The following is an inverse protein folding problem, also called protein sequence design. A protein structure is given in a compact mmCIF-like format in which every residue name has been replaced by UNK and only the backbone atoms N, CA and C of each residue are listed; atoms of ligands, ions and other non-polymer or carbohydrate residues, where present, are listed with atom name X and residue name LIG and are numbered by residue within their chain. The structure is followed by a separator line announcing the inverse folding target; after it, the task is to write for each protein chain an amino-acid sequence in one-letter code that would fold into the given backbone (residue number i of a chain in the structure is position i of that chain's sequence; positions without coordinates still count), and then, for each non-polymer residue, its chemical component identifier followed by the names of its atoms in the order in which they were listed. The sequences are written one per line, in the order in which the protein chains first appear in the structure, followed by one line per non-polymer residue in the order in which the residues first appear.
data_IF_725939910070
#
_entry.id   IF_725939910070
#
_cell.length_a   1.000
_cell.length_b   1.000
_cell.length_c   1.000
_cell.angle_alpha   90.00
_cell.angle_beta   90.00
_cell.angle_gamma   90.00
#
_symmetry.space_group_name_H-M   'P 1'
#
loop_
_entity.id
_entity.type
_entity.pdbx_description
1 polymer ?
#
# COMPACT_ATOMS: atom_id res chain seq x y z
N UNK A 1 -13.44 -52.18 23.90
CA UNK A 1 -12.77 -51.51 22.18
C UNK A 1 -13.82 -50.58 22.05
N UNK A 2 -14.93 -51.23 21.42
CA UNK A 2 -16.08 -50.61 21.09
C UNK A 2 -16.56 -49.59 21.36
N UNK A 3 -16.63 -49.34 22.73
CA UNK A 3 -17.27 -48.11 23.60
C UNK A 3 -16.03 -46.68 23.45
N UNK A 4 -15.18 -47.12 23.67
CA UNK A 4 -13.86 -46.46 24.07
C UNK A 4 -13.76 -45.77 22.78
N UNK A 5 -13.85 -46.40 21.52
CA UNK A 5 -13.89 -45.92 20.09
C UNK A 5 -14.96 -44.52 19.61
N UNK A 6 -16.10 -45.19 20.52
CA UNK A 6 -17.20 -44.04 20.50
C UNK A 6 -17.02 -42.95 21.49
N UNK A 7 -16.83 -43.29 22.42
CA UNK A 7 -16.55 -41.98 23.60
C UNK A 7 -15.41 -40.88 22.51
N UNK A 8 -14.15 -41.82 22.43
CA UNK A 8 -13.23 -40.62 21.14
C UNK A 8 -13.62 -40.15 20.20
N UNK A 9 -14.64 -40.79 19.47
CA UNK A 9 -15.25 -39.89 18.28
C UNK A 9 -16.27 -38.71 18.92
N UNK A 10 -17.08 -39.05 19.98
CA UNK A 10 -17.72 -37.94 20.13
C UNK A 10 -17.20 -36.63 20.61
N UNK A 11 -15.83 -37.50 21.41
CA UNK A 11 -14.47 -35.88 21.77
C UNK A 11 -14.45 -35.14 20.79
N UNK A 12 -13.65 -35.97 19.68
CA UNK A 12 -12.80 -35.77 18.08
C UNK A 12 -13.59 -34.50 17.58
N UNK A 13 -15.30 -34.69 17.72
CA UNK A 13 -16.91 -34.17 17.37
C UNK A 13 -17.19 -32.62 17.86
N UNK A 14 -16.68 -33.10 19.47
CA UNK A 14 -16.95 -31.83 20.38
C UNK A 14 -15.96 -30.94 20.06
N UNK A 15 -14.73 -31.23 20.23
CA UNK A 15 -13.62 -30.44 20.13
C UNK A 15 -13.48 -30.06 18.72
N UNK A 16 -13.74 -30.29 17.44
CA UNK A 16 -13.78 -29.80 16.02
C UNK A 16 -15.16 -28.25 16.53
N UNK A 17 -16.46 -29.13 16.52
CA UNK A 17 -17.03 -27.65 16.96
C UNK A 17 -17.01 -26.67 17.85
N UNK A 18 -16.28 -26.98 18.69
CA UNK A 18 -16.09 -25.42 19.59
C UNK A 18 -14.69 -25.27 19.02
N UNK A 19 -13.82 -25.61 18.06
CA UNK A 19 -12.85 -24.93 17.28
C UNK A 19 -13.86 -24.08 16.58
N UNK A 20 -14.68 -24.32 15.92
CA UNK A 20 -15.75 -23.62 14.58
C UNK A 20 -15.95 -23.11 14.91
N UNK A 21 -17.07 -22.97 16.53
CA UNK A 21 -17.52 -21.94 17.33
C UNK A 21 -16.78 -21.05 17.75
N UNK A 22 -15.41 -21.23 18.17
CA UNK A 22 -14.46 -19.83 18.22
C UNK A 22 -13.70 -19.10 17.36
N UNK A 23 -13.40 -20.03 16.23
CA UNK A 23 -13.52 -19.23 14.91
C UNK A 23 -14.51 -18.25 14.09
N UNK A 24 -15.77 -18.91 14.63
CA UNK A 24 -16.84 -17.96 14.00
C UNK A 24 -17.22 -16.56 14.98
N UNK A 25 -17.24 -17.07 16.12
CA UNK A 25 -17.29 -16.12 16.89
C UNK A 25 -15.75 -14.80 16.96
N UNK A 26 -14.77 -15.15 16.32
CA UNK A 26 -13.67 -14.57 16.68
C UNK A 26 -13.90 -13.34 14.68
N UNK A 27 -14.45 -14.36 14.04
CA UNK A 27 -14.91 -13.73 12.58
C UNK A 27 -16.40 -12.81 12.94
N UNK A 28 -17.33 -13.18 13.37
CA UNK A 28 -18.04 -11.83 14.02
C UNK A 28 -17.74 -10.60 14.57
N UNK A 29 -16.50 -10.77 15.66
CA UNK A 29 -16.53 -10.00 16.43
C UNK A 29 -15.69 -8.54 15.66
N UNK A 30 -14.78 -9.17 14.43
CA UNK A 30 -14.32 -8.56 13.62
C UNK A 30 -14.70 -7.96 13.06
N UNK A 31 -16.25 -7.81 12.77
CA UNK A 31 -17.21 -6.92 11.71
C UNK A 31 -17.45 -5.89 12.51
N UNK A 32 -17.31 -5.92 13.37
CA UNK A 32 -17.55 -5.06 14.85
C UNK A 32 -16.44 -3.73 14.92
N UNK A 33 -15.56 -4.29 14.34
CA UNK A 33 -14.42 -3.67 14.83
C UNK A 33 -13.61 -3.00 14.15
N UNK A 34 -14.46 -2.32 13.07
CA UNK A 34 -14.23 -0.67 11.90
C UNK A 34 -13.96 0.51 12.78
N UNK A 35 -13.40 1.67 13.17
CA UNK A 35 -13.39 2.45 14.27
C UNK A 35 -14.50 3.06 13.75
N UNK A 36 -15.09 3.68 14.91
CA UNK A 36 -16.35 4.87 14.44
C UNK A 36 -15.69 6.09 14.06
N UNK A 37 -16.52 6.98 13.52
CA UNK A 37 -15.98 8.36 12.89
C UNK A 37 -15.33 8.60 13.99
N UNK A 38 -15.71 8.96 15.20
CA UNK A 38 -14.72 9.24 16.32
C UNK A 38 -13.49 8.96 16.58
N UNK A 39 -13.75 7.35 16.65
CA UNK A 39 -12.33 6.25 16.37
C UNK A 39 -11.24 6.67 15.33
N UNK A 40 -11.68 7.23 14.37
CA UNK A 40 -10.41 7.78 12.99
C UNK A 40 -10.03 8.84 13.33
N UNK A 41 -10.97 9.78 14.26
CA UNK A 41 -10.42 11.04 14.61
C UNK A 41 -9.23 11.08 15.33
N UNK A 42 -9.75 10.15 16.43
CA UNK A 42 -8.97 9.76 17.53
C UNK A 42 -7.12 9.28 16.91
N UNK A 43 -7.31 8.54 15.95
CA UNK A 43 -6.13 8.08 15.34
C UNK A 43 -5.44 9.07 13.94
N UNK A 44 -6.31 10.22 13.72
CA UNK A 44 -5.78 11.09 12.64
C UNK A 44 -4.94 12.08 14.08
N UNK A 45 -5.46 12.00 15.27
CA UNK A 45 -4.61 13.05 16.03
C UNK A 45 -3.36 12.43 16.34
N UNK A 46 -3.00 11.22 16.26
CA UNK A 46 -1.55 10.65 16.65
C UNK A 46 -0.74 10.76 15.17
N UNK A 47 -0.85 11.74 14.72
CA UNK A 47 -0.23 12.17 13.13
C UNK A 47 0.70 13.36 13.63
N UNK A 48 1.85 13.21 13.52
CA UNK A 48 2.86 14.44 13.87
C UNK A 48 2.80 15.06 12.13
N UNK A 49 3.18 16.43 11.92
CA UNK A 49 3.08 17.03 11.03
C UNK A 49 4.80 17.45 10.80
N UNK A 50 5.44 17.67 9.61
CA UNK A 50 6.63 18.29 9.08
C UNK A 50 6.80 18.84 8.05
N UNK A 51 7.63 19.22 7.16
CA UNK A 51 7.89 20.09 6.04
C UNK A 51 9.29 19.64 5.80
N UNK A 52 9.98 18.92 4.36
CA UNK A 52 10.94 18.75 4.03
C UNK A 52 11.56 20.04 3.59
N UNK A 53 12.75 19.70 3.90
CA UNK A 53 13.84 20.78 3.15
C UNK A 53 13.35 20.97 1.67
N UNK A 54 14.20 22.25 0.90
CA UNK A 54 13.56 22.25 -0.83
C UNK A 54 14.61 21.40 -1.50
N UNK A 55 13.79 20.45 -1.90
CA UNK A 55 14.52 20.33 -2.97
C UNK A 55 13.77 20.33 -4.85
N UNK A 56 14.42 20.49 -5.29
CA UNK A 56 14.02 20.80 -7.37
C UNK A 56 12.67 21.65 -7.17
N UNK A 57 12.92 22.69 -6.47
CA UNK A 57 12.08 23.76 -5.89
C UNK A 57 10.72 23.58 -5.28
N UNK A 58 10.74 22.31 -4.41
CA UNK A 58 9.54 22.00 -3.64
C UNK A 58 9.96 21.28 -2.63
N UNK A 59 9.26 22.01 -1.18
CA UNK A 59 9.79 22.06 0.19
C UNK A 59 8.32 21.25 0.35
N UNK A 60 8.24 19.78 -0.15
CA UNK A 60 7.14 18.86 0.66
C UNK A 60 6.89 18.48 2.00
N UNK A 61 5.33 18.85 2.17
CA UNK A 61 4.84 18.44 3.98
C UNK A 61 4.38 17.18 4.10
N UNK A 62 4.58 16.50 5.19
CA UNK A 62 4.10 15.25 5.43
C UNK A 62 3.48 14.98 6.44
N UNK A 63 2.58 14.08 6.95
CA UNK A 63 2.19 13.43 8.24
C UNK A 63 2.87 12.34 8.38
N UNK A 64 3.26 11.98 9.80
CA UNK A 64 3.58 10.53 10.07
C UNK A 64 3.62 10.48 11.34
N UNK A 65 3.11 9.08 11.19
CA UNK A 65 3.05 8.23 12.87
C UNK A 65 4.03 7.79 13.03
N UNK A 66 4.74 7.91 14.76
CA UNK A 66 6.02 7.00 14.95
C UNK A 66 5.15 6.48 15.88
N UNK A 67 5.88 4.64 15.82
CA UNK A 67 5.58 3.74 17.18
C UNK A 67 6.57 3.96 18.18
N UNK A 68 7.19 5.02 18.16
CA UNK A 68 8.47 5.19 19.20
C UNK A 68 7.93 5.44 20.57
N UNK A 69 8.29 4.69 21.51
CA UNK A 69 7.90 4.84 23.09
C UNK A 69 9.11 5.75 23.16
N UNK A 70 8.82 6.30 24.87
CA UNK A 70 9.77 6.69 25.41
C UNK A 70 10.49 6.32 25.89
N UNK A 71 12.06 6.35 25.34
CA UNK A 71 13.24 5.43 25.89
C UNK A 71 13.56 4.48 24.99
N UNK A 72 13.39 4.26 23.65
CA UNK A 72 12.69 3.10 22.95
C UNK A 72 14.42 2.98 22.05
N UNK A 73 14.77 2.18 21.80
CA UNK A 73 15.67 1.71 21.38
C UNK A 73 15.78 0.81 20.04
N UNK A 74 14.20 0.11 19.83
CA UNK A 74 13.93 -0.74 18.67
C UNK A 74 14.08 -0.22 17.10
N UNK A 75 14.05 -0.98 16.42
CA UNK A 75 14.07 -0.72 14.89
C UNK A 75 12.70 -1.12 14.20
N UNK A 76 12.12 -0.22 13.51
CA UNK A 76 10.84 -0.21 13.06
C UNK A 76 10.81 0.46 11.80
N UNK A 77 10.08 -0.68 10.75
CA UNK A 77 9.62 -0.87 9.72
C UNK A 77 9.13 0.78 9.25
N UNK A 78 9.49 1.35 7.49
CA UNK A 78 9.08 2.43 7.27
C UNK A 78 7.84 2.29 6.00
N UNK A 79 6.69 2.62 6.01
CA UNK A 79 5.41 2.39 5.50
C UNK A 79 5.07 4.06 4.82
N UNK A 80 5.53 4.34 3.26
CA UNK A 80 5.15 5.46 2.90
C UNK A 80 3.83 5.52 2.09
N UNK A 81 3.22 6.46 1.89
CA UNK A 81 1.73 5.95 1.51
C UNK A 81 1.44 7.24 0.58
N UNK A 82 1.25 7.12 -0.60
CA UNK A 82 1.11 8.34 -1.29
C UNK A 82 -0.66 8.70 -1.90
N UNK A 83 -1.07 9.64 -1.51
CA UNK A 83 -2.30 10.08 -1.81
C UNK A 83 -2.70 9.98 -3.56
N UNK A 84 -3.93 9.52 -4.11
CA UNK A 84 -4.76 9.96 -5.42
C UNK A 84 -4.55 10.72 -5.99
N UNK A 85 -5.38 10.94 -6.75
CA UNK A 85 -5.49 12.60 -7.34
C UNK A 85 -7.11 12.91 -6.71
N UNK A 86 -6.81 14.13 -5.79
CA UNK A 86 -7.68 14.57 -4.90
C UNK A 86 -7.24 16.18 -4.86
N UNK A 87 -8.18 16.84 -3.90
CA UNK A 87 -7.66 18.25 -3.94
C UNK A 87 -6.82 18.04 -2.88
N UNK A 88 -5.26 18.26 -3.33
CA UNK A 88 -4.13 18.47 -2.21
C UNK A 88 -4.40 20.34 -1.98
N UNK A 89 -5.23 20.67 -1.94
CA UNK A 89 -5.42 22.33 -1.63
C UNK A 89 -5.10 22.88 -0.20
N UNK A 90 -5.00 21.55 0.74
CA UNK A 90 -4.94 21.76 2.45
C UNK A 90 -4.19 21.21 2.93
N UNK A 91 -3.26 21.69 4.22
CA UNK A 91 -2.71 21.30 5.10
C UNK A 91 -3.31 19.98 5.92
N UNK A 92 -3.15 18.46 5.73
CA UNK A 92 -3.50 17.26 6.40
C UNK A 92 -4.49 16.52 5.46
N UNK A 93 -4.76 16.86 4.37
CA UNK A 93 -4.95 16.50 2.72
C UNK A 93 -5.10 14.83 2.70
N UNK A 94 -3.48 14.02 3.20
CA UNK A 94 -3.41 13.58 2.92
C UNK A 94 -3.70 12.23 4.14
N UNK A 95 -4.18 12.91 5.43
CA UNK A 95 -4.75 11.54 6.53
C UNK A 95 -6.40 11.52 6.06
N UNK A 96 -6.94 12.94 5.46
CA UNK A 96 -8.14 12.80 4.97
C UNK A 96 -8.58 11.83 4.02
N UNK A 97 -7.48 11.11 3.05
CA UNK A 97 -8.02 10.02 2.03
C UNK A 97 -8.24 8.96 2.94
N UNK A 98 -9.13 8.76 2.99
CA UNK A 98 -10.33 8.02 4.39
C UNK A 98 -9.34 6.98 5.57
N UNK A 99 -8.50 6.34 5.24
CA UNK A 99 -7.83 4.99 5.55
C UNK A 99 -6.78 5.29 6.04
N UNK A 100 -6.49 6.26 5.94
CA UNK A 100 -4.49 6.21 7.01
C UNK A 100 -4.53 6.15 7.83
N UNK A 101 -5.32 6.87 8.76
CA UNK A 101 -5.15 6.72 10.01
C UNK A 101 -5.11 5.41 10.53
N UNK A 102 -5.82 4.68 9.85
CA UNK A 102 -5.90 3.02 10.23
C UNK A 102 -4.37 2.22 10.54
N UNK A 103 -3.45 2.63 9.39
CA UNK A 103 -2.55 2.39 10.08
C UNK A 103 -1.46 2.57 11.20
N UNK A 104 -2.18 3.24 11.88
CA UNK A 104 -1.84 4.10 13.70
C UNK A 104 -2.29 3.45 14.06
N UNK A 105 -3.41 2.27 13.77
CA UNK A 105 -3.93 1.31 15.29
C UNK A 105 -3.36 0.61 15.87
N UNK A 106 -3.95 0.56 16.82
CA UNK A 106 -2.89 -0.59 17.84
C UNK A 106 -2.83 -2.21 17.42
N UNK A 107 -4.22 -2.22 16.44
CA UNK A 107 -3.69 -3.54 15.98
C UNK A 107 -3.44 -3.85 15.07
N UNK A 108 -3.12 -2.78 13.77
CA UNK A 108 -2.35 -3.19 12.62
C UNK A 108 -1.05 -2.95 13.27
N UNK A 109 -0.76 -1.79 14.30
CA UNK A 109 1.01 -2.12 14.66
C UNK A 109 1.37 -2.72 15.06
N UNK A 110 0.43 -3.80 15.76
CA UNK A 110 0.66 -4.87 16.43
C UNK A 110 1.18 -6.01 15.85
N UNK A 111 0.36 -6.05 14.61
CA UNK A 111 1.24 -7.01 13.39
C UNK A 111 2.52 -7.23 12.76
N UNK A 112 2.71 -6.18 12.91
CA UNK A 112 4.42 -6.35 12.45
C UNK A 112 5.25 -6.61 13.62
N UNK A 113 6.40 -7.85 13.57
CA UNK A 113 7.39 -8.40 14.25
C UNK A 113 8.04 -7.79 14.86
N UNK A 114 8.68 -6.54 14.61
CA UNK A 114 8.89 -4.92 15.70
C UNK A 114 7.87 -4.34 16.52
N UNK A 115 6.82 -4.97 16.10
CA UNK A 115 5.79 -4.31 17.14
C UNK A 115 5.47 -2.87 16.88
N UNK A 116 5.60 -2.23 15.58
CA UNK A 116 5.13 -1.37 14.85
C UNK A 116 5.85 -0.81 13.98
N UNK A 117 5.65 0.23 13.45
CA UNK A 117 5.90 0.51 11.91
C UNK A 117 5.86 2.64 11.90
N UNK A 118 7.03 3.01 11.40
CA UNK A 118 6.54 4.39 11.11
C UNK A 118 5.26 4.43 9.95
N UNK A 119 4.80 5.58 10.10
CA UNK A 119 3.69 5.58 8.81
C UNK A 119 3.80 6.94 8.32
N UNK A 120 4.40 7.25 6.73
CA UNK A 120 4.95 8.64 6.31
C UNK A 120 3.75 8.85 5.53
N UNK A 121 3.07 10.02 5.42
CA UNK A 121 1.68 10.50 4.53
C UNK A 121 2.55 11.94 3.80
N UNK A 122 3.62 11.75 2.83
CA UNK A 122 3.72 13.14 2.21
C UNK A 122 2.29 13.63 1.41
N UNK A 123 2.64 14.98 1.10
CA UNK A 123 1.75 15.67 0.47
C UNK A 123 2.06 15.86 -1.10
N UNK A 124 1.62 15.90 -1.72
CA UNK A 124 2.05 16.44 -3.57
C UNK A 124 1.43 18.01 -3.38
N UNK A 125 2.54 18.96 -3.77
CA UNK A 125 2.27 20.45 -3.69
C UNK A 125 1.14 20.97 -4.58
N UNK A 126 0.26 21.89 -4.01
CA UNK A 126 -1.04 22.65 -4.25
C UNK A 126 -1.42 23.25 -6.04
N UNK A 127 0.12 23.73 -6.25
CA UNK A 127 0.18 24.63 -7.74
C UNK A 127 0.41 23.98 -8.49
N UNK A 128 0.42 21.95 -8.33
CA UNK A 128 1.06 21.09 -9.36
C UNK A 128 -0.53 21.09 -10.42
N UNK A 129 -0.86 21.26 -11.37
CA UNK A 129 -2.03 20.59 -12.42
C UNK A 129 -2.27 19.39 -12.29
N UNK A 130 -1.28 18.31 -11.79
CA UNK A 130 -1.18 16.68 -11.91
C UNK A 130 -0.23 16.30 -10.18
N UNK A 131 -1.09 16.03 -9.57
CA UNK A 131 -0.62 15.77 -8.10
C UNK A 131 1.06 14.96 -7.74
N UNK A 132 1.23 14.10 -8.42
CA UNK A 132 2.03 13.42 -8.66
C UNK A 132 2.97 13.07 -10.00
N UNK A 133 3.91 13.31 -10.37
CA UNK A 133 4.59 13.52 -11.62
C UNK A 133 6.04 13.68 -11.18
N UNK A 134 7.06 12.81 -12.38
CA UNK A 134 8.50 12.73 -12.20
C UNK A 134 9.02 13.87 -12.09
N UNK A 135 8.71 15.36 -11.90
CA UNK A 135 9.57 16.16 -11.51
C UNK A 135 9.85 16.73 -9.75
N UNK A 136 8.90 15.47 -8.88
CA UNK A 136 8.77 15.41 -8.00
C UNK A 136 9.59 13.90 -6.75
N UNK A 137 10.31 13.74 -8.13
CA UNK A 137 11.06 12.28 -7.37
C UNK A 137 11.76 12.70 -6.73
N UNK A 138 12.97 13.78 -7.04
CA UNK A 138 13.92 14.21 -5.99
C UNK A 138 13.09 14.58 -5.14
N UNK A 139 12.20 15.74 -4.97
CA UNK A 139 11.69 16.20 -3.63
C UNK A 139 11.64 14.98 -3.12
N UNK A 140 9.78 14.30 -3.07
CA UNK A 140 9.57 12.99 -2.40
C UNK A 140 11.13 12.27 -1.93
N UNK A 141 11.88 12.44 -3.01
CA UNK A 141 13.13 11.90 -1.91
C UNK A 141 13.76 12.15 -1.07
N UNK A 142 14.13 13.72 -1.01
CA UNK A 142 14.37 14.62 -0.14
C UNK A 142 13.41 14.34 1.27
N UNK A 143 12.44 14.28 1.10
CA UNK A 143 11.60 13.60 2.36
C UNK A 143 11.80 12.74 2.91
N UNK A 144 12.05 11.34 2.10
CA UNK A 144 12.14 10.61 2.83
C UNK A 144 13.88 10.51 3.75
N UNK A 145 14.61 11.08 2.82
CA UNK A 145 15.81 11.08 3.73
C UNK A 145 16.14 12.07 4.82
N UNK A 146 15.44 13.25 4.90
CA UNK A 146 15.28 13.82 5.66
C UNK A 146 14.51 13.01 6.75
N UNK A 147 13.00 12.31 6.65
CA UNK A 147 12.59 11.66 7.66
C UNK A 147 13.83 10.43 8.15
N UNK A 148 14.54 9.84 7.62
CA UNK A 148 15.40 8.84 7.81
C UNK A 148 16.63 9.71 8.82
N UNK A 149 17.27 10.85 8.52
CA UNK A 149 17.86 11.50 9.23
C UNK A 149 17.36 11.86 10.89
N UNK A 150 15.98 12.52 10.70
CA UNK A 150 15.49 12.60 11.96
C UNK A 150 14.95 11.81 12.89
N UNK A 151 14.74 10.14 12.41
CA UNK A 151 14.20 9.17 13.08
C UNK A 151 15.43 8.13 12.83
N UNK A 152 15.96 8.04 12.02
CA UNK A 152 17.10 7.10 11.79
C UNK A 152 17.84 6.19 12.86
N UNK A 153 17.29 6.50 14.24
CA UNK A 153 17.91 5.74 15.24
C UNK A 153 16.92 4.24 15.24
N UNK A 154 15.58 4.73 15.47
CA UNK A 154 14.26 4.15 15.19
C UNK A 154 14.17 3.25 14.23
N UNK A 155 14.72 3.36 12.70
CA UNK A 155 14.02 3.12 11.00
C UNK A 155 14.77 1.71 11.05
N UNK A 156 14.36 0.57 10.76
CA UNK A 156 15.16 -0.51 10.15
C UNK A 156 15.15 0.27 8.55
N UNK A 157 16.36 0.55 8.00
CA UNK A 157 16.69 1.38 6.76
C UNK A 157 16.50 -0.45 5.76
N UNK A 158 16.55 -1.26 6.14
CA UNK A 158 16.03 -2.70 5.58
C UNK A 158 14.80 -3.11 5.13
N UNK A 159 13.92 -2.05 5.87
CA UNK A 159 12.62 -2.13 5.70
C UNK A 159 11.54 -0.99 5.50
N UNK A 160 11.99 -0.58 4.19
CA UNK A 160 11.41 0.42 3.89
C UNK A 160 10.09 -0.10 2.66
N UNK A 161 9.24 0.56 2.71
CA UNK A 161 8.13 0.35 1.88
C UNK A 161 7.52 1.74 1.32
N UNK A 162 6.85 1.34 -0.27
CA UNK A 162 6.42 2.63 -0.94
C UNK A 162 4.74 1.80 -1.26
N UNK A 163 3.88 2.67 -1.03
CA UNK A 163 2.71 2.25 -1.73
C UNK A 163 1.97 3.73 -2.35
N UNK A 164 1.17 3.48 -2.62
CA UNK A 164 -0.16 5.02 -3.25
C UNK A 164 -1.11 4.06 -3.69
N UNK A 165 -2.10 5.26 -4.01
CA UNK A 165 -3.37 4.49 -4.99
C UNK A 165 -3.14 5.18 -6.21
N UNK A 166 -4.00 5.18 -7.12
CA UNK A 166 -3.94 5.70 -8.37
C UNK A 166 -2.88 6.17 -8.80
N UNK A 167 -2.75 8.19 -8.83
CA UNK A 167 -1.06 8.54 -8.86
C UNK A 167 -0.09 8.29 -8.14
N UNK A 168 -0.62 8.60 -7.28
CA UNK A 168 0.03 7.28 -5.83
C UNK A 168 0.92 6.37 -6.18
N UNK A 169 -0.04 5.72 -6.84
CA UNK A 169 0.58 4.36 -7.48
C UNK A 169 1.49 4.37 -8.61
N UNK A 170 1.27 5.18 -9.46
CA UNK A 170 2.10 5.70 -9.85
C UNK A 170 3.69 6.34 -10.04
N UNK A 171 3.55 6.74 -8.76
CA UNK A 171 4.60 7.70 -8.36
C UNK A 171 5.28 6.52 -7.15
N UNK A 172 4.44 5.56 -6.82
CA UNK A 172 5.28 4.43 -6.01
C UNK A 172 6.40 3.75 -6.92
N UNK A 173 5.69 3.22 -8.46
CA UNK A 173 6.51 2.63 -9.02
C UNK A 173 7.78 4.00 -9.88
N UNK A 174 7.51 5.30 -10.23
CA UNK A 174 8.42 5.80 -10.45
C UNK A 174 9.86 6.13 -8.84
N UNK A 175 9.59 5.81 -8.05
CA UNK A 175 10.42 6.05 -6.84
C UNK A 175 11.30 4.50 -7.08
N UNK A 176 10.25 3.55 -6.87
CA UNK A 176 10.89 2.39 -7.09
C UNK A 176 12.16 2.03 -8.25
N UNK A 177 11.55 2.39 -9.67
CA UNK A 177 12.61 2.72 -10.56
C UNK A 177 13.83 3.67 -10.39
N UNK A 178 13.70 4.55 -9.79
CA UNK A 178 14.72 5.35 -9.73
C UNK A 178 16.04 5.02 -8.29
N UNK A 179 15.23 4.47 -7.76
CA UNK A 179 16.06 3.93 -6.46
C UNK A 179 15.60 2.56 -5.81
N UNK A 180 15.62 2.20 -6.87
CA UNK A 180 15.48 0.50 -6.64
C UNK A 180 15.66 -0.24 -5.26
N UNK A 181 17.41 0.15 -4.55
CA UNK A 181 18.06 -0.21 -3.53
C UNK A 181 17.13 0.34 -2.03
N UNK A 182 16.44 1.28 -2.29
CA UNK A 182 15.49 1.92 -1.07
C UNK A 182 14.85 1.14 -0.28
N UNK A 183 14.18 0.52 -1.48
CA UNK A 183 12.82 0.03 -0.78
C UNK A 183 13.04 -1.43 -0.92
N UNK A 184 12.53 -2.18 0.21
CA UNK A 184 12.22 -3.51 0.27
C UNK A 184 11.40 -4.31 -0.36
N UNK A 185 10.18 -3.43 -0.79
CA UNK A 185 9.31 -3.75 -1.10
C UNK A 185 8.08 -2.86 -1.53
N UNK A 186 7.31 -2.64 -2.47
CA UNK A 186 6.33 -1.80 -2.93
C UNK A 186 5.13 -2.14 -3.02
N UNK A 187 3.87 -1.99 -2.95
CA UNK A 187 2.72 -2.33 -3.04
C UNK A 187 1.31 -1.25 -4.16
N UNK A 188 1.54 -1.06 -5.02
CA UNK A 188 0.80 -0.06 -5.93
C UNK A 188 -0.46 -0.80 -5.89
N UNK A 189 -1.61 0.47 -5.92
CA UNK A 189 -2.82 0.44 -5.64
C UNK A 189 -3.92 0.78 -6.49
N UNK A 190 -4.12 0.05 -7.65
CA UNK A 190 -4.94 0.76 -8.77
C UNK A 190 -4.11 1.71 -9.46
N UNK A 191 -3.03 1.33 -10.06
CA UNK A 191 -2.21 1.95 -10.58
C UNK A 191 -2.14 2.07 -11.99
N UNK A 192 -2.43 3.05 -12.57
CA UNK A 192 -2.22 3.02 -14.80
C UNK A 192 -0.61 2.76 -14.76
N UNK A 193 0.53 2.90 -14.13
CA UNK A 193 1.63 3.14 -14.72
C UNK A 193 1.95 2.12 -16.10
N UNK A 194 2.73 2.96 -16.50
CA UNK A 194 3.30 2.13 -18.35
C UNK A 194 4.61 2.09 -18.16
N UNK A 195 5.20 0.88 -16.97
CA UNK A 195 6.33 0.21 -16.26
C UNK A 195 6.69 -0.73 -17.29
N UNK A 196 7.54 -0.31 -18.13
CA UNK A 196 8.23 -0.85 -19.38
C UNK A 196 8.77 -2.22 -18.88
N UNK A 197 9.13 -3.13 -19.69
CA UNK A 197 10.17 -4.28 -19.69
C UNK A 197 11.08 -4.05 -18.56
N UNK A 198 12.08 -3.19 -19.50
CA UNK A 198 13.21 -2.46 -18.70
C UNK A 198 13.37 -2.22 -17.80
N UNK A 199 12.38 -0.90 -17.40
CA UNK A 199 12.26 -0.41 -16.06
C UNK A 199 11.73 -1.63 -14.52
N UNK A 200 11.24 -2.81 -15.17
CA UNK A 200 10.90 -4.05 -14.19
C UNK A 200 12.10 -4.48 -14.03
N UNK A 201 13.13 -4.29 -15.13
CA UNK A 201 14.23 -5.06 -14.84
C UNK A 201 15.17 -4.06 -13.63
N UNK A 202 14.93 -2.79 -13.78
CA UNK A 202 16.06 -1.71 -12.97
C UNK A 202 15.34 -1.90 -11.64
N UNK A 203 14.13 -2.56 -11.08
CA UNK A 203 13.44 -2.75 -10.10
C UNK A 203 13.63 -4.08 -9.51
N UNK A 204 14.49 -5.21 -10.18
CA UNK A 204 14.09 -6.44 -10.23
C UNK A 204 14.46 -7.12 -8.87
N UNK A 205 15.12 -6.32 -8.11
CA UNK A 205 15.45 -7.05 -6.40
C UNK A 205 14.49 -6.28 -5.68
N UNK A 206 13.50 -5.19 -5.75
CA UNK A 206 11.90 -5.03 -4.97
C UNK A 206 11.26 -5.88 -5.09
N UNK A 207 10.42 -6.42 -3.78
CA UNK A 207 9.93 -7.26 -4.16
C UNK A 207 8.19 -6.29 -4.17
N UNK A 208 7.26 -7.14 -5.22
CA UNK A 208 6.17 -6.11 -5.57
C UNK A 208 5.20 -6.81 -5.52
N UNK A 209 3.77 -6.03 -4.70
CA UNK A 209 2.40 -6.78 -4.35
C UNK A 209 1.82 -5.37 -5.35
N UNK A 210 1.08 -6.05 -6.41
CA UNK A 210 0.16 -5.36 -6.86
C UNK A 210 -1.57 -5.35 -7.00
N UNK A 211 -1.97 -4.43 -6.69
CA UNK A 211 -3.28 -4.62 -6.11
C UNK A 211 -4.46 -3.82 -7.32
N UNK A 212 -5.29 -4.53 -8.00
CA UNK A 212 -6.24 -4.43 -9.15
C UNK A 212 -7.76 -4.91 -9.35
N UNK A 213 -8.09 -4.02 -9.47
CA UNK A 213 -10.07 -4.41 -10.16
C UNK A 213 -10.06 -4.98 -11.57
N UNK A 214 -10.79 -6.00 -11.63
CA UNK A 214 -10.67 -6.13 -12.43
C UNK A 214 -11.79 -5.40 -13.52
N UNK A 215 -12.31 -4.69 -13.01
CA UNK A 215 -13.79 -3.74 -13.37
C UNK A 215 -13.02 -2.51 -13.35
N UNK A 216 -12.04 -1.81 -13.31
CA UNK A 216 -11.83 -0.52 -13.21
C UNK A 216 -11.77 0.14 -14.47
N UNK A 217 -12.42 1.32 -14.10
CA UNK A 217 -12.85 1.77 -15.46
C UNK A 217 -11.46 2.75 -15.50
N UNK A 218 -10.71 3.24 -14.95
CA UNK A 218 -9.19 4.07 -15.48
C UNK A 218 -8.22 3.32 -15.99
N UNK A 219 -8.15 1.95 -15.07
CA UNK A 219 -7.04 0.89 -15.16
C UNK A 219 -7.14 -0.08 -15.56
N UNK A 220 -6.91 -0.38 -17.15
CA UNK A 220 -7.53 -1.77 -17.69
C UNK A 220 -6.69 -2.52 -17.42
N UNK A 221 -7.82 -3.07 -16.21
CA UNK A 221 -6.92 -4.84 -15.68
C UNK A 221 -6.05 -5.88 -17.22
N UNK A 222 -6.87 -6.11 -18.56
CA UNK A 222 -6.31 -6.66 -19.65
C UNK A 222 -5.21 -6.11 -20.01
N UNK A 223 -5.16 -4.84 -20.27
CA UNK A 223 -4.01 -4.21 -21.39
C UNK A 223 -2.96 -3.71 -20.40
N UNK A 224 -3.49 -3.25 -18.71
CA UNK A 224 -2.03 -2.69 -18.34
C UNK A 224 -1.08 -3.57 -17.08
N UNK A 225 -2.84 -4.03 -16.21
CA UNK A 225 -2.37 -4.83 -15.27
C UNK A 225 -1.48 -5.71 -15.83
N UNK A 226 -2.63 -6.74 -16.64
CA UNK A 226 -1.68 -8.44 -17.10
C UNK A 226 -0.56 -7.84 -17.72
N UNK A 227 -0.15 -7.39 -18.59
CA UNK A 227 1.48 -7.17 -19.11
C UNK A 227 1.73 -6.73 -18.08
N UNK A 228 2.15 -5.80 -17.63
CA UNK A 228 2.88 -5.57 -16.12
C UNK A 228 3.06 -6.73 -15.66
N UNK A 229 2.51 -7.49 -14.49
CA UNK A 229 2.39 -8.81 -13.65
C UNK A 229 3.14 -9.73 -14.92
N UNK A 230 2.82 -9.88 -15.76
CA UNK A 230 3.68 -10.96 -16.84
C UNK A 230 4.92 -10.51 -16.87
N UNK A 231 5.48 -8.98 -16.99
CA UNK A 231 6.69 -8.56 -16.68
C UNK A 231 7.43 -8.93 -15.67
N UNK A 232 6.64 -8.33 -14.30
CA UNK A 232 7.42 -8.75 -13.08
C UNK A 232 7.26 -10.10 -12.53
N UNK A 233 6.84 -11.23 -13.06
CA UNK A 233 7.55 -12.76 -13.09
C UNK A 233 8.39 -13.31 -14.15
N UNK A 234 8.45 -12.35 -14.92
CA UNK A 234 9.43 -12.50 -15.72
C UNK A 234 11.13 -12.24 -15.97
N UNK A 235 10.69 -10.64 -14.70
CA UNK A 235 12.12 -10.49 -14.61
C UNK A 235 12.35 -9.97 -12.89
N UNK A 236 11.88 -9.99 -12.28
CA UNK A 236 12.29 -9.90 -10.83
C UNK A 236 13.12 -10.97 -10.48
N UNK A 237 13.77 -10.70 -9.51
CA UNK A 237 14.85 -11.98 -9.39
C UNK A 237 14.14 -12.84 -8.27
N UNK A 238 13.05 -12.14 -7.37
CA UNK A 238 12.57 -13.19 -6.46
C UNK A 238 11.21 -13.07 -6.76
N UNK A 239 10.90 -14.06 -8.18
CA UNK A 239 9.30 -13.71 -8.23
C UNK A 239 8.37 -14.55 -6.88
N UNK A 240 8.74 -15.33 -6.11
CA UNK A 240 8.03 -16.11 -4.93
C UNK A 240 7.98 -15.00 -4.37
N UNK A 241 8.57 -13.82 -3.69
CA UNK A 241 8.06 -12.57 -3.29
C UNK A 241 7.35 -11.48 -3.58
N UNK A 242 7.30 -11.30 -5.22
CA UNK A 242 5.99 -10.70 -5.78
C UNK A 242 4.30 -11.55 -5.55
N UNK A 243 3.54 -10.63 -5.94
CA UNK A 243 2.33 -10.70 -5.85
C UNK A 243 0.97 -10.22 -6.65
N UNK A 244 -0.01 -10.34 -7.42
CA UNK A 244 -0.97 -9.63 -7.87
C UNK A 244 -1.94 -10.34 -7.18
N UNK A 245 -2.61 -9.50 -6.38
CA UNK A 245 -4.18 -9.72 -5.53
C UNK A 245 -5.19 -8.61 -6.92
N UNK A 246 -6.22 -10.07 -7.47
CA UNK A 246 -6.90 -9.31 -8.13
C UNK A 246 -8.45 -8.99 -7.70
N UNK A 247 -9.27 -8.47 -7.85
CA UNK A 247 -10.75 -7.96 -7.11
C UNK A 247 -11.42 -8.43 -8.57
N UNK A 248 -12.92 -9.08 -8.30
CA UNK A 248 -13.68 -9.11 -9.20
C UNK A 248 -14.67 -7.70 -8.78
N UNK A 249 -14.95 -7.45 -6.88
CA UNK A 249 -15.66 -6.40 -7.33
C UNK A 249 -14.90 -5.11 -5.65
N UNK A 250 -14.91 -4.32 -5.30
CA UNK A 250 -14.51 -3.59 -4.59
C UNK A 250 -15.44 -3.26 -3.09
N UNK A 251 -16.06 -3.80 -2.36
CA UNK A 251 -16.49 -3.67 -1.31
C UNK A 251 -15.76 -2.76 0.00
N UNK A 252 -17.02 -1.76 0.29
CA UNK A 252 -16.43 -0.12 1.10
C UNK A 252 -16.70 -1.32 2.62
N UNK A 253 -15.42 -1.13 3.56
CA UNK A 253 -15.85 -2.01 4.65
C UNK A 253 -16.96 -1.29 5.75
N UNK A 254 -17.59 -0.54 5.44
CA UNK A 254 -19.01 0.12 5.89
C UNK A 254 -19.89 -0.34 6.14
N UNK A 255 -20.02 -1.24 5.02
CA UNK A 255 -21.18 -2.03 4.92
C UNK A 255 -22.51 -1.61 3.84
N UNK A 256 -21.95 -0.39 3.46
CA UNK A 256 -22.96 0.32 2.52
C UNK A 256 -22.53 -0.68 0.96
N UNK A 257 -23.63 -0.78 0.07
CA UNK A 257 -23.87 -1.39 -0.76
C UNK A 257 -22.58 -1.41 -1.80
N UNK A 258 -22.40 -2.58 -2.44
CA UNK A 258 -21.12 -2.71 -3.58
C UNK A 258 -20.81 -1.45 -4.07
N UNK A 259 -19.45 -0.53 -3.66
CA UNK A 259 -19.21 0.29 -4.59
C UNK A 259 -18.92 -0.28 -6.06
N UNK A 260 -19.47 0.93 -6.79
CA UNK A 260 -19.61 0.49 -8.13
C UNK A 260 -18.13 0.95 -8.82
N UNK A 261 -17.41 1.80 -7.98
CA UNK A 261 -16.46 2.49 -8.36
C UNK A 261 -15.11 1.38 -7.85
N UNK A 262 -15.25 0.68 -8.68
CA UNK A 262 -13.60 -0.26 -8.93
C UNK A 262 -12.20 0.51 -8.77
N UNK A 263 -12.16 1.55 -8.46
CA UNK A 263 -10.78 2.45 -8.55
C UNK A 263 -10.51 2.80 -7.21
N UNK A 264 -11.85 2.67 -6.48
CA UNK A 264 -11.37 2.09 -4.53
C UNK A 264 -10.74 1.16 -4.48
N UNK A 265 -10.01 0.17 -4.91
CA UNK A 265 -9.14 -1.13 -4.55
C UNK A 265 -8.10 -0.57 -3.68
N UNK A 266 -7.71 0.56 -3.16
CA UNK A 266 -6.90 1.06 -1.77
C UNK A 266 -8.00 0.74 -0.84
N UNK A 267 -9.09 0.52 -0.59
CA UNK A 267 -9.65 0.52 0.28
C UNK A 267 -9.61 -1.27 1.30
N UNK A 268 -9.34 -2.01 -0.24
CA UNK A 268 -8.77 -3.55 1.22
C UNK A 268 -7.21 -3.67 1.40
N UNK A 269 -6.48 -2.89 1.21
CA UNK A 269 -5.53 -2.33 1.87
C UNK A 269 -6.00 -1.98 3.44
N UNK A 270 -7.10 -1.64 3.27
CA UNK A 270 -7.45 -0.91 5.28
C UNK A 270 -8.66 -1.82 5.73
N UNK A 271 -9.23 -2.45 4.49
CA UNK A 271 -9.84 -4.01 5.46
C UNK A 271 -8.54 -4.91 5.98
N UNK A 272 -9.27 -5.31 7.27
CA UNK A 272 -8.32 -6.22 8.33
C UNK A 272 -8.28 -7.55 7.14
N UNK A 273 -9.32 -8.05 6.39
CA UNK A 273 -9.18 -9.00 5.48
C UNK A 273 -7.98 -9.21 4.95
N UNK A 274 -7.18 -8.16 4.41
CA UNK A 274 -5.95 -8.23 2.98
C UNK A 274 -4.64 -7.79 4.13
N UNK A 275 -5.27 -7.01 5.11
CA UNK A 275 -4.15 -6.66 6.18
C UNK A 275 -3.51 -7.86 7.16
N UNK A 276 -4.96 -8.47 7.48
CA UNK A 276 -4.29 -9.56 8.91
C UNK A 276 -4.03 -11.00 8.20
N UNK A 277 -4.45 -10.89 6.74
CA UNK A 277 -4.09 -12.51 6.07
C UNK A 277 -5.13 -12.81 6.10
N UNK A 278 -6.47 -12.83 6.84
CA UNK A 278 -8.13 -13.30 5.89
C UNK A 278 -8.66 -12.97 4.34
N UNK A 279 -9.27 -14.01 4.08
CA UNK A 279 -9.48 -13.58 2.54
C UNK A 279 -10.71 -12.89 2.53
N UNK A 280 -10.54 -11.59 1.72
CA UNK A 280 -11.32 -10.47 0.96
C UNK A 280 -11.85 -11.40 0.09
N UNK A 281 -13.08 -11.22 0.09
CA UNK A 281 -14.55 -11.70 -0.76
C UNK A 281 -14.48 -11.23 -1.73
N UNK A 282 -14.01 -12.59 -2.78
CA UNK A 282 -13.49 -12.44 -4.56
C UNK A 282 -12.05 -12.13 -4.86
N UNK A 283 -11.26 -11.70 -3.97
CA UNK A 283 -9.84 -11.88 -4.21
C UNK A 283 -9.36 -12.87 -4.58
N UNK A 284 -8.52 -13.02 -5.75
CA UNK A 284 -7.86 -13.88 -5.58
C UNK A 284 -6.26 -13.20 -6.11
N UNK A 285 -5.30 -13.57 -4.94
CA UNK A 285 -3.29 -13.44 -4.67
C UNK A 285 -3.12 -14.77 -5.33
N UNK A 286 -1.70 -14.11 -6.80
CA UNK A 286 -1.27 -15.03 -6.77
C UNK A 286 0.28 -15.06 -6.41
N UNK A 287 0.98 -15.67 -6.43
CA UNK A 287 2.76 -15.31 -6.71
C UNK A 287 3.41 -15.59 -7.73
N UNK A 288 4.41 -14.60 -7.86
CA UNK A 288 5.70 -14.59 -9.10
C UNK A 288 5.59 -15.59 -10.03
N UNK A 289 5.17 -17.10 -9.42
CA UNK A 289 5.61 -18.23 -9.69
C UNK A 289 3.82 -19.20 -10.11
N UNK A 290 2.92 -18.26 -10.36
CA UNK A 290 1.76 -18.76 -10.89
C UNK A 290 1.25 -19.68 -9.28
N UNK A 291 1.47 -19.25 -8.26
CA UNK A 291 1.07 -20.32 -6.92
C UNK A 291 -0.44 -19.19 -6.48
N UNK A 292 -1.59 -19.72 -6.50
CA UNK A 292 -2.73 -18.94 -5.67
C UNK A 292 -2.65 -19.76 -4.10
N UNK A 293 -2.27 -17.81 -3.78
CA UNK A 293 -1.63 -17.65 -2.10
C UNK A 293 -3.27 -17.52 -1.38
N UNK A 294 -3.20 -18.38 -0.34
CA UNK A 294 -4.81 -17.96 0.89
C UNK A 294 -4.12 -16.56 1.38
N UNK A 295 -4.45 -15.53 1.46
CA UNK A 295 -4.35 -14.40 2.82
C UNK A 295 -5.14 -14.90 3.94
N UNK A 296 -5.56 -15.96 4.21
CA UNK A 296 -5.23 -15.91 5.61
C UNK A 296 -4.13 -15.96 6.11
N UNK A 297 -3.92 -15.44 7.26
CA UNK A 297 -2.60 -15.33 8.31
C UNK A 297 -2.05 -17.05 8.13
N UNK A 298 -0.49 -16.74 7.54
CA UNK A 298 0.19 -15.26 7.90
C UNK A 298 0.44 -14.63 6.38
N UNK A 299 -0.29 -14.84 5.39
CA UNK A 299 0.11 -13.97 3.96
C UNK A 299 -0.59 -12.76 3.81
N UNK A 300 -0.92 -11.89 5.05
CA UNK A 300 -1.40 -10.68 4.27
C UNK A 300 -0.40 -9.83 4.26
N UNK A 301 -0.79 -8.42 4.30
CA UNK A 301 0.14 -7.34 3.70
C UNK A 301 1.39 -7.12 4.52
N UNK A 302 1.28 -6.94 6.12
CA UNK A 302 1.85 -6.73 6.95
C UNK A 302 2.48 -8.32 6.64
N UNK A 303 2.35 -9.18 7.39
CA UNK A 303 3.30 -10.07 7.07
C UNK A 303 4.22 -10.62 5.75
N UNK A 304 3.92 -10.38 4.40
CA UNK A 304 4.47 -9.91 3.51
C UNK A 304 5.75 -9.06 3.97
N UNK A 305 5.04 -7.80 4.15
CA UNK A 305 6.58 -6.29 4.60
C UNK A 305 7.62 -7.19 5.71
N UNK A 306 6.70 -7.94 6.74
CA UNK A 306 7.68 -8.91 7.36
C UNK A 306 8.75 -9.52 7.20
N UNK A 307 8.64 -10.20 5.90
CA UNK A 307 8.85 -11.12 5.47
C UNK A 307 10.35 -10.85 4.18
N UNK A 308 10.34 -9.67 3.82
CA UNK A 308 10.74 -9.34 2.64
C UNK A 308 11.73 -7.59 2.98
N UNK A 309 13.22 -8.07 2.59
CA UNK A 309 14.01 -6.99 2.97
C UNK A 309 14.90 -6.77 1.83
N UNK A 310 15.43 -5.05 1.79
CA UNK A 310 16.74 -4.62 1.00
C UNK A 310 18.05 -4.86 1.73
N UNK A 311 18.75 -4.20 0.85
CA UNK A 311 20.14 -4.18 1.68
C UNK A 311 20.73 -2.84 1.61
N UNK A 312 19.44 -1.79 2.09
CA UNK A 312 19.97 -0.40 2.18
C UNK A 312 20.42 -0.35 3.19
N UNK A 313 21.61 0.58 3.76
CA UNK A 313 22.08 0.92 4.44
C UNK A 313 21.84 2.16 5.65
N UNK A 314 21.07 3.08 5.16
CA UNK A 314 20.29 4.08 5.81
C UNK A 314 21.43 5.17 5.00
N UNK A 315 22.00 5.63 4.36
CA UNK A 315 23.45 6.17 3.51
C UNK A 315 22.55 7.01 2.22
N UNK A 316 22.00 8.57 2.72
CA UNK A 316 21.56 9.15 1.80
C UNK A 316 22.24 9.23 0.11
N UNK A 317 21.48 9.17 -1.00
CA UNK A 317 22.45 9.25 -2.11
C UNK A 317 23.50 7.85 -2.39
N UNK A 318 22.95 6.85 -2.23
CA UNK A 318 23.83 5.14 -2.59
C UNK A 318 23.01 5.00 -3.77
N UNK A 319 21.82 5.68 -4.26
CA UNK A 319 20.62 5.33 -5.09
C UNK A 319 21.64 5.76 -6.93
N UNK A 320 21.88 4.35 -7.63
CA UNK A 320 22.60 4.92 -8.68
C UNK A 320 21.57 5.04 -10.01
N UNK A 321 19.55 4.90 -9.61
CA UNK A 321 18.88 5.08 -10.37
C UNK A 321 19.07 6.23 -11.38
N UNK A 322 19.42 6.53 -12.33
CA UNK A 322 19.15 7.94 -13.01
C UNK A 322 17.98 7.22 -13.90
N UNK A 323 16.94 7.93 -13.72
CA UNK A 323 15.27 7.69 -14.79
C UNK A 323 15.55 8.38 -15.62
N UNK A 324 15.39 8.01 -16.70
CA UNK A 324 15.74 8.93 -17.97
C UNK A 324 14.46 8.90 -18.26
N UNK A 325 13.64 9.93 -17.87
CA UNK A 325 12.54 10.41 -18.17
C UNK A 325 12.58 11.27 -19.51
N UNK A 326 11.88 10.74 -20.53
CA UNK A 326 11.70 11.01 -22.09
C UNK A 326 10.76 12.12 -21.64
N UNK A 327 11.02 13.28 -22.40
CA UNK A 327 10.48 14.41 -23.10
C UNK A 327 8.71 13.85 -23.60
N UNK A 328 8.61 12.68 -24.04
CA UNK A 328 8.10 11.82 -24.40
C UNK A 328 7.07 11.38 -23.10
N UNK A 329 7.04 10.67 -22.29
CA UNK A 329 6.25 10.48 -20.92
C UNK A 329 5.64 11.42 -20.13
N UNK A 330 6.39 12.86 -20.25
CA UNK A 330 6.02 14.11 -19.29
C UNK A 330 5.04 14.04 -20.51
N UNK A 331 5.17 14.32 -21.71
CA UNK A 331 3.34 14.50 -23.05
C UNK A 331 2.60 13.85 -22.87
N UNK A 332 3.21 12.12 -22.34
CA UNK A 332 1.81 11.48 -22.16
C UNK A 332 0.97 11.43 -21.00
N UNK A 333 1.77 11.30 -19.78
CA UNK A 333 1.42 11.76 -18.59
C UNK A 333 0.46 12.80 -18.42
N UNK A 334 0.61 14.13 -19.56
CA UNK A 334 0.17 16.00 -19.19
C UNK A 334 -1.28 15.42 -19.89
N UNK A 335 -1.14 14.48 -21.15
CA UNK A 335 -2.74 14.24 -22.04
C UNK A 335 -3.69 13.33 -21.43
N UNK A 336 -2.71 12.20 -20.32
CA UNK A 336 -3.34 11.51 -19.78
C UNK A 336 -3.95 12.26 -18.74
N UNK A 337 -3.96 12.61 -18.03
CA UNK A 337 -4.07 13.82 -16.77
C UNK A 337 -5.07 14.65 -16.83
N UNK A 338 -4.67 15.44 -18.36
CA UNK A 338 -5.89 16.14 -18.40
C UNK A 338 -7.45 15.11 -18.79
N UNK A 339 -7.23 14.78 -19.55
CA UNK A 339 -8.37 13.34 -19.59
C UNK A 339 -8.77 13.36 -18.63
N UNK A 340 -7.97 12.98 -17.63
CA UNK A 340 -8.95 12.36 -16.26
C UNK A 340 -9.35 13.46 -15.66
N UNK A 341 -8.67 14.70 -15.67
CA UNK A 341 -9.21 15.80 -15.17
C UNK A 341 -10.49 16.75 -15.78
N UNK A 342 -10.80 16.31 -17.31
CA UNK A 342 -11.84 16.29 -17.66
C UNK A 342 -13.31 15.69 -17.79
N UNK A 343 -12.62 14.19 -17.81
CA UNK A 343 -14.03 13.03 -16.94
C UNK A 343 -14.27 13.67 -15.83
N UNK A 344 -13.25 13.86 -14.52
CA UNK A 344 -13.93 14.57 -13.04
C UNK A 344 -14.62 15.71 -13.71
N UNK A 345 -14.50 16.36 -14.55
CA UNK A 345 -15.06 17.60 -14.39
C UNK A 345 -17.04 17.25 -15.26
N UNK A 346 -16.95 16.76 -16.21
CA UNK A 346 -17.81 16.19 -16.92
C UNK A 346 -19.35 15.28 -15.52
N UNK A 347 -18.62 14.21 -14.56
CA UNK A 347 -19.04 13.53 -13.52
C UNK A 347 -19.65 14.30 -12.89
N UNK A 348 -18.92 15.25 -12.23
CA UNK A 348 -19.54 16.55 -11.56
C UNK A 348 -20.88 17.29 -11.73
N UNK A 349 -20.75 17.62 -13.08
CA UNK A 349 -21.51 17.75 -14.02
C UNK A 349 -22.66 16.94 -13.92
N UNK A 350 -22.30 15.99 -14.29
CA UNK A 350 -23.58 14.67 -14.28
C UNK A 350 -24.08 14.19 -12.97
N UNK A 351 -23.65 14.53 -12.04
CA UNK A 351 -23.82 14.56 -10.53
C UNK A 351 -23.69 12.89 -10.15
N UNK A 352 -22.86 12.65 -11.09
CA UNK A 352 -21.85 11.03 -11.28
C UNK A 352 -20.92 10.64 -10.16
#
# INVERSE_FOLDING_TARGET
MRLFRKVISVLLVLCITVAAMCISVQAADRKEALPTSAGIQALRDEFEHDIAPEENGYALDYCYYSPVGKNDSGKYPLVIFLHGIGHADYEGYQLNDSDMPYWASAELQSRFTSGGAFILLPRAPEDQLVYWNSSLIESLRAVIDDFIAKHGNNIDTTKIFITGSSAGGEMAWDMVIAFPEYFAGAFPIASTGSVSASEVRQCSDVAIWMIASKKDPFVNYTTVTQPLWKNICKYNNNPADCRLSSLDSVIEPAGNSASDNHHLAKVITYDFHMLDGSTYPNTVTVDGNGNTLNLESPNGIIYWMNSVSSSYDGEPGSGTGKMTVTFIDDIINFFRNYVLKVVNIFQRLLGL
#
